data_IF_387046394464
#
_entry.id   IF_387046394464
#
_cell.length_a   1.000
_cell.length_b   1.000
_cell.length_c   1.000
_cell.angle_alpha   90.00
_cell.angle_beta   90.00
_cell.angle_gamma   90.00
#
_symmetry.space_group_name_H-M   'P 1'
#
loop_
_entity.id
_entity.type
_entity.pdbx_description
1 polymer ?
#
# COMPACT_ATOMS: atom_id res chain seq x y z
N UNK A 1 4.66 -22.24 32.79
CA UNK A 1 3.87 -20.54 32.87
C UNK A 1 4.08 -20.34 31.35
N UNK A 2 3.82 -20.41 30.11
CA UNK A 2 2.24 -20.70 30.20
C UNK A 2 1.81 -19.28 30.04
N UNK A 3 1.33 -18.96 29.36
CA UNK A 3 -0.43 -17.95 28.89
C UNK A 3 -0.35 -16.15 29.11
N UNK A 4 0.47 -15.60 28.71
CA UNK A 4 0.65 -14.39 29.45
C UNK A 4 0.21 -13.63 27.78
N UNK A 5 1.72 -13.51 27.27
CA UNK A 5 2.07 -12.58 26.03
C UNK A 5 2.22 -12.79 24.77
N UNK A 6 2.10 -13.89 24.21
CA UNK A 6 1.62 -14.26 23.07
C UNK A 6 -0.08 -13.91 22.74
N UNK A 7 -0.57 -13.18 23.25
CA UNK A 7 -1.90 -12.72 22.76
C UNK A 7 -1.74 -11.36 22.18
N UNK A 8 -0.98 -10.69 21.78
CA UNK A 8 -1.23 -9.50 20.49
C UNK A 8 -0.85 -10.32 19.32
N UNK A 9 -0.26 -11.57 18.88
CA UNK A 9 -0.10 -12.07 17.33
C UNK A 9 -1.19 -11.74 16.38
N UNK A 10 -0.91 -10.51 16.21
CA UNK A 10 -1.94 -9.90 15.23
C UNK A 10 -2.92 -8.83 15.31
N UNK A 11 -2.17 -7.66 15.67
CA UNK A 11 -3.32 -6.79 15.78
C UNK A 11 -4.50 -6.32 14.42
N UNK A 12 -5.67 -6.71 14.10
CA UNK A 12 -6.48 -6.53 13.25
C UNK A 12 -7.07 -5.28 12.98
N UNK A 13 -7.06 -4.96 11.76
CA UNK A 13 -8.23 -3.40 11.46
C UNK A 13 -8.74 -4.25 10.55
N UNK A 14 -10.57 -4.47 10.73
CA UNK A 14 -11.77 -5.33 10.20
C UNK A 14 -12.58 -4.47 9.46
N UNK A 15 -13.30 -4.55 8.77
CA UNK A 15 -14.43 -4.22 8.04
C UNK A 15 -15.42 -5.16 7.65
N UNK A 16 -16.24 -5.00 8.54
CA UNK A 16 -17.21 -6.03 8.21
C UNK A 16 -18.42 -5.49 7.40
N UNK A 17 -19.13 -5.86 6.07
CA UNK A 17 -20.06 -5.29 5.25
C UNK A 17 -21.80 -6.42 5.51
N UNK A 18 -22.42 -6.33 6.48
CA UNK A 18 -23.31 -7.16 6.59
C UNK A 18 -24.97 -6.81 5.72
N UNK A 19 -25.07 -7.09 4.77
CA UNK A 19 -26.47 -6.60 3.83
C UNK A 19 -27.46 -7.47 4.27
N UNK A 20 -28.58 -7.29 4.82
CA UNK A 20 -30.00 -8.28 4.81
C UNK A 20 -30.64 -8.07 3.69
N UNK A 21 -31.42 -9.34 3.04
CA UNK A 21 -32.51 -8.49 2.14
C UNK A 21 -33.82 -7.99 2.40
N UNK A 22 -34.32 -9.08 3.19
CA UNK A 22 -35.41 -8.39 4.14
C UNK A 22 -35.29 -8.69 5.90
N UNK A 23 -35.91 -7.17 6.47
CA UNK A 23 -35.60 -6.31 5.71
C UNK A 23 -34.47 -5.77 5.07
N UNK A 24 -34.29 -5.19 4.07
CA UNK A 24 -33.12 -4.71 3.72
C UNK A 24 -32.25 -3.40 4.38
N UNK A 25 -31.04 -4.03 4.81
CA UNK A 25 -30.26 -3.41 5.71
C UNK A 25 -29.24 -3.59 5.58
N UNK A 26 -28.49 -2.35 5.68
CA UNK A 26 -26.78 -2.73 5.42
C UNK A 26 -26.33 -1.87 6.51
N UNK A 27 -25.77 -2.90 7.55
CA UNK A 27 -24.82 -2.79 8.97
C UNK A 27 -22.86 -2.73 8.08
N UNK A 28 -22.45 -1.75 8.72
CA UNK A 28 -21.11 -1.52 8.20
C UNK A 28 -20.75 -1.72 9.80
N UNK A 29 -19.58 -2.51 10.17
CA UNK A 29 -18.87 -2.30 11.63
C UNK A 29 -17.09 -2.56 11.63
N UNK A 30 -16.94 -1.49 12.31
CA UNK A 30 -14.86 -1.58 12.25
C UNK A 30 -15.05 -2.16 13.65
N UNK A 31 -14.31 -2.93 13.43
CA UNK A 31 -13.25 -3.54 14.51
C UNK A 31 -11.44 -3.32 14.26
N UNK A 32 -11.22 -2.91 15.55
CA UNK A 32 -9.96 -2.67 15.98
C UNK A 32 -9.48 -3.61 17.41
N UNK A 33 -7.96 -4.58 16.59
CA UNK A 33 -7.89 -5.59 17.56
C UNK A 33 -8.38 -6.91 17.17
N UNK A 34 -9.50 -7.49 17.36
CA UNK A 34 -9.73 -8.96 16.93
C UNK A 34 -10.44 -9.11 15.46
N UNK A 35 -10.15 -10.14 15.03
CA UNK A 35 -10.78 -10.52 13.36
C UNK A 35 -12.08 -11.08 14.19
N UNK A 36 -12.77 -10.55 13.37
CA UNK A 36 -14.54 -11.39 13.27
C UNK A 36 -14.83 -13.02 13.83
N UNK A 37 -15.67 -12.98 14.48
CA UNK A 37 -15.88 -14.43 15.16
C UNK A 37 -15.99 -15.28 14.32
N UNK A 38 -16.15 -16.36 13.65
CA UNK A 38 -16.08 -17.36 12.50
C UNK A 38 -15.35 -17.14 11.24
N UNK A 39 -14.37 -16.12 11.06
CA UNK A 39 -13.30 -16.24 10.68
C UNK A 39 -12.26 -16.58 9.64
N UNK A 40 -11.90 -17.80 9.09
CA UNK A 40 -10.61 -18.26 9.70
C UNK A 40 -9.40 -17.36 9.51
N UNK A 41 -8.54 -17.55 10.66
CA UNK A 41 -7.17 -17.14 10.81
C UNK A 41 -6.46 -17.28 9.61
N UNK A 42 -5.60 -16.43 9.32
CA UNK A 42 -4.51 -16.23 8.39
C UNK A 42 -3.83 -17.35 8.48
N UNK A 43 -3.44 -18.56 8.11
CA UNK A 43 -2.07 -19.50 7.98
C UNK A 43 -0.79 -18.74 7.13
N UNK A 44 -0.92 -17.86 6.47
CA UNK A 44 0.08 -17.26 5.68
C UNK A 44 0.96 -16.34 6.41
N UNK A 45 1.66 -16.16 7.54
CA UNK A 45 2.46 -15.76 8.29
C UNK A 45 3.34 -14.97 7.49
N UNK A 46 3.50 -13.48 7.93
CA UNK A 46 4.22 -12.23 7.06
C UNK A 46 4.97 -12.82 7.25
N UNK A 47 5.94 -13.09 6.37
CA UNK A 47 7.43 -13.55 5.97
C UNK A 47 7.88 -11.67 5.88
N UNK A 48 9.36 -11.85 6.63
CA UNK A 48 10.17 -10.58 6.92
C UNK A 48 10.58 -10.09 5.27
N UNK A 49 11.13 -11.37 5.22
CA UNK A 49 11.57 -11.53 3.35
C UNK A 49 10.83 -10.58 2.68
N UNK A 50 9.07 -10.63 2.66
CA UNK A 50 8.85 -10.41 1.40
C UNK A 50 9.10 -8.76 1.56
N UNK A 51 8.61 -8.24 2.72
CA UNK A 51 8.81 -6.67 3.01
C UNK A 51 10.04 -5.84 2.31
N UNK A 52 11.06 -6.66 2.64
CA UNK A 52 12.55 -6.65 2.71
C UNK A 52 12.88 -6.09 1.18
N UNK A 53 12.09 -7.24 0.58
CA UNK A 53 11.89 -7.68 -1.16
C UNK A 53 11.18 -6.41 -1.63
N UNK A 54 9.78 -5.74 -1.32
CA UNK A 54 9.30 -4.90 -1.30
C UNK A 54 9.90 -3.47 -1.11
N UNK A 55 10.30 -3.31 0.06
CA UNK A 55 11.83 -2.72 0.48
C UNK A 55 12.56 -1.92 -0.73
N UNK A 56 13.42 -2.84 -1.16
CA UNK A 56 14.39 -2.74 -2.48
C UNK A 56 13.90 -2.34 -3.47
N UNK A 57 12.50 -3.12 -4.13
CA UNK A 57 11.95 -2.40 -5.41
C UNK A 57 11.62 -1.21 -5.17
N UNK A 58 11.41 -0.61 -4.63
CA UNK A 58 10.86 1.12 -3.94
C UNK A 58 12.16 1.88 -3.99
N UNK A 59 13.26 0.94 -3.57
CA UNK A 59 14.29 1.97 -2.97
C UNK A 59 15.16 3.23 -3.83
N UNK A 60 15.20 2.68 -5.48
CA UNK A 60 15.25 3.71 -6.41
C UNK A 60 14.26 5.13 -6.50
N UNK A 61 13.28 4.75 -6.40
CA UNK A 61 12.22 5.61 -5.97
C UNK A 61 12.26 6.67 -4.67
N UNK A 62 12.75 5.92 -3.63
CA UNK A 62 13.22 6.60 -2.29
C UNK A 62 14.40 7.73 -2.55
N UNK A 63 15.51 7.30 -3.11
CA UNK A 63 16.75 7.58 -3.40
C UNK A 63 16.53 9.21 -4.08
N UNK A 64 15.66 8.70 -5.19
CA UNK A 64 15.37 9.74 -6.08
C UNK A 64 14.69 11.16 -5.61
N UNK A 65 13.34 11.06 -4.51
CA UNK A 65 12.96 11.45 -3.58
C UNK A 65 13.91 12.29 -2.30
N UNK A 66 14.54 11.42 -1.82
CA UNK A 66 15.71 11.68 -1.07
C UNK A 66 16.69 13.29 -2.02
N UNK A 67 17.26 12.66 -2.41
CA UNK A 67 17.90 13.36 -3.85
C UNK A 67 17.15 14.65 -3.68
N UNK A 68 16.05 14.90 -4.53
CA UNK A 68 15.21 16.11 -4.84
C UNK A 68 14.65 16.81 -3.68
N UNK A 69 14.35 16.44 -1.93
CA UNK A 69 14.53 17.01 -0.91
C UNK A 69 16.12 17.71 -0.58
N UNK A 70 16.79 17.13 -0.98
CA UNK A 70 18.44 17.35 -0.69
C UNK A 70 18.32 18.38 -1.88
N UNK A 71 18.04 18.48 -2.74
CA UNK A 71 18.12 19.70 -3.89
C UNK A 71 17.49 21.19 -3.00
N UNK A 72 16.06 20.95 -2.60
CA UNK A 72 15.44 21.35 -2.16
C UNK A 72 16.30 22.43 -0.97
N UNK A 73 17.19 22.00 -0.26
CA UNK A 73 17.87 22.32 0.84
C UNK A 73 19.10 22.85 0.05
N UNK A 74 19.52 22.86 -0.64
CA UNK A 74 21.08 23.39 -1.36
C UNK A 74 22.24 22.91 -1.74
N UNK A 75 21.52 21.16 -1.50
CA UNK A 75 22.15 20.11 -1.87
C UNK A 75 22.15 19.78 -3.37
N UNK A 76 22.29 20.23 -4.38
CA UNK A 76 21.81 20.20 -5.99
C UNK A 76 22.46 19.30 -6.63
N UNK A 77 23.38 18.97 -6.02
CA UNK A 77 24.49 18.29 -6.97
C UNK A 77 24.43 16.69 -6.72
N UNK A 78 23.78 16.29 -5.80
CA UNK A 78 23.30 14.91 -5.59
C UNK A 78 22.38 14.65 -6.56
N UNK A 79 21.26 15.16 -6.54
CA UNK A 79 19.99 15.14 -7.84
C UNK A 79 20.58 15.08 -9.02
N UNK A 80 21.80 15.92 -9.30
CA UNK A 80 22.26 15.98 -10.63
C UNK A 80 23.25 14.80 -11.19
N UNK A 81 23.75 14.03 -9.73
CA UNK A 81 24.44 12.74 -10.57
C UNK A 81 23.53 11.86 -10.46
N UNK A 82 22.43 11.51 -9.86
CA UNK A 82 21.50 10.78 -10.11
C UNK A 82 20.42 10.74 -11.24
N UNK A 83 20.65 12.09 -11.72
CA UNK A 83 19.58 12.24 -13.01
C UNK A 83 19.90 12.45 -13.93
N UNK A 84 21.37 12.28 -14.07
CA UNK A 84 22.47 12.57 -15.10
C UNK A 84 22.53 10.56 -15.15
N UNK A 85 22.39 10.00 -14.68
CA UNK A 85 22.80 8.63 -14.55
C UNK A 85 22.12 7.76 -15.61
N UNK A 86 22.45 7.30 -16.37
CA UNK A 86 21.58 6.20 -17.13
C UNK A 86 20.83 4.81 -16.35
N UNK A 87 21.69 4.23 -15.76
CA UNK A 87 21.53 3.17 -14.72
C UNK A 87 20.30 3.16 -13.47
N UNK A 88 20.61 4.75 -13.03
CA UNK A 88 19.60 5.50 -11.80
C UNK A 88 17.84 5.42 -12.59
N UNK A 89 18.05 6.43 -13.70
CA UNK A 89 16.79 5.81 -14.83
C UNK A 89 16.31 5.20 -14.94
N UNK A 90 16.60 3.93 -15.58
CA UNK A 90 16.34 2.72 -16.16
C UNK A 90 15.73 2.15 -14.86
N UNK A 91 17.05 2.10 -13.87
CA UNK A 91 16.63 1.23 -11.80
C UNK A 91 14.83 2.19 -11.98
N UNK A 92 14.88 3.70 -11.67
CA UNK A 92 13.88 4.36 -11.33
C UNK A 92 12.62 4.09 -12.06
N UNK A 93 12.58 4.11 -13.88
CA UNK A 93 11.58 3.34 -14.54
C UNK A 93 11.27 1.92 -14.27
N UNK A 94 12.26 1.02 -13.97
CA UNK A 94 11.65 -0.14 -13.61
C UNK A 94 11.34 -0.16 -12.55
N UNK A 95 11.41 0.27 -10.98
CA UNK A 95 11.15 0.42 -10.15
C UNK A 95 9.37 1.20 -10.17
N UNK A 96 9.03 1.77 -11.34
CA UNK A 96 7.81 2.73 -11.16
C UNK A 96 6.40 1.48 -11.72
N UNK A 97 7.02 1.19 -13.24
CA UNK A 97 5.79 0.31 -13.77
C UNK A 97 5.86 -0.84 -13.20
N UNK A 98 7.00 -1.70 -12.74
CA UNK A 98 7.04 -2.97 -11.89
C UNK A 98 7.52 -3.37 -10.55
N UNK A 99 7.97 -2.57 -9.87
CA UNK A 99 8.39 -2.73 -8.80
C UNK A 99 7.44 -2.13 -7.34
N UNK A 100 7.02 -0.74 -7.66
CA UNK A 100 5.65 -0.47 -7.02
C UNK A 100 4.47 -1.29 -6.81
N UNK A 101 3.79 -1.73 -8.35
CA UNK A 101 2.85 -2.48 -8.57
C UNK A 101 3.18 -3.69 -7.18
N UNK A 102 4.30 -4.29 -7.78
CA UNK A 102 4.63 -5.71 -7.50
C UNK A 102 4.79 -5.86 -6.04
N UNK A 103 5.63 -4.71 -4.82
CA UNK A 103 5.64 -4.46 -3.87
C UNK A 103 4.26 -4.64 -3.62
N UNK A 104 3.06 -3.60 -3.66
CA UNK A 104 1.76 -3.78 -2.91
C UNK A 104 1.18 -4.88 -3.45
N UNK A 105 1.30 -5.04 -4.34
CA UNK A 105 0.70 -6.52 -4.47
C UNK A 105 0.92 -7.42 -3.77
N UNK A 106 2.46 -7.89 -3.46
CA UNK A 106 2.95 -8.84 -2.47
C UNK A 106 2.59 -8.45 -0.94
N UNK A 107 2.73 -7.33 -0.61
CA UNK A 107 2.94 -6.81 1.14
C UNK A 107 1.07 -6.58 1.20
N UNK A 108 0.45 -5.91 0.47
CA UNK A 108 -1.02 -6.13 0.61
C UNK A 108 -1.32 -7.34 0.38
N UNK A 109 -1.19 -8.79 -0.36
CA UNK A 109 -2.08 -9.46 -0.45
C UNK A 109 -1.79 -10.52 0.40
N UNK A 110 -0.61 -9.92 1.92
CA UNK A 110 0.03 -10.79 3.04
C UNK A 110 -1.03 -10.27 4.04
N UNK A 111 -1.11 -8.92 3.96
CA UNK A 111 -1.64 -8.71 5.21
C UNK A 111 -3.21 -8.18 5.01
N UNK A 112 -4.28 -8.46 3.15
CA UNK A 112 -5.40 -8.04 3.56
C UNK A 112 -6.00 -9.36 3.27
N UNK A 113 -7.00 -9.70 3.86
CA UNK A 113 -8.17 -10.56 4.06
C UNK A 113 -9.41 -9.85 3.35
N UNK A 114 -10.13 -10.58 2.29
CA UNK A 114 -10.89 -10.44 1.64
C UNK A 114 -11.68 -11.68 1.33
N UNK A 115 -12.97 -11.46 2.01
CA UNK A 115 -13.90 -12.31 2.44
C UNK A 115 -15.22 -12.13 1.70
N UNK A 116 -16.15 -13.13 1.07
CA UNK A 116 -17.41 -13.18 0.91
C UNK A 116 -18.07 -14.13 1.64
N UNK A 117 -19.48 -13.93 2.46
CA UNK A 117 -20.06 -15.19 3.02
C UNK A 117 -21.52 -14.77 2.50
N UNK A 118 -22.19 -15.99 1.83
CA UNK A 118 -23.44 -15.92 1.45
C UNK A 118 -24.42 -16.51 2.53
N UNK A 119 -25.69 -16.05 3.23
CA UNK A 119 -26.61 -17.00 3.90
C UNK A 119 -27.77 -17.02 3.47
N UNK A 120 -29.29 -17.67 4.19
CA UNK A 120 -30.06 -17.33 3.02
C UNK A 120 -30.65 -16.42 2.70
N UNK A 121 -30.69 -14.96 3.89
CA UNK A 121 -31.39 -13.77 3.61
C UNK A 121 -30.59 -12.87 3.64
N UNK A 122 -28.60 -13.30 3.90
CA UNK A 122 -27.89 -12.03 3.78
C UNK A 122 -26.73 -12.31 3.37
N UNK A 123 -25.78 -11.36 2.75
CA UNK A 123 -24.74 -11.37 2.27
C UNK A 123 -23.61 -10.22 3.47
N UNK A 124 -22.24 -10.78 3.69
CA UNK A 124 -21.29 -11.01 4.65
C UNK A 124 -20.05 -10.65 3.72
N UNK A 125 -19.74 -9.12 4.21
CA UNK A 125 -18.73 -8.92 3.08
C UNK A 125 -17.59 -8.77 4.52
N UNK A 126 -16.64 -9.29 4.33
CA UNK A 126 -15.26 -8.92 5.28
C UNK A 126 -13.90 -7.92 4.47
N UNK A 127 -13.73 -7.24 4.97
CA UNK A 127 -12.25 -6.79 5.06
C UNK A 127 -11.14 -6.83 6.07
N UNK A 128 -9.90 -7.18 6.01
CA UNK A 128 -9.24 -7.24 7.12
C UNK A 128 -8.35 -7.17 6.97
N UNK A 129 -7.53 -6.24 7.54
CA UNK A 129 -6.30 -5.58 7.34
C UNK A 129 -5.30 -5.90 8.69
N UNK A 130 -4.55 -7.07 8.67
CA UNK A 130 -2.87 -7.70 9.54
C UNK A 130 -2.11 -6.19 10.11
N UNK A 131 -1.85 -5.88 10.65
CA UNK A 131 -1.11 -4.82 11.64
C UNK A 131 0.43 -5.09 11.24
N UNK A 132 1.42 -5.17 10.35
CA UNK A 132 2.31 -5.84 10.32
C UNK A 132 3.52 -4.34 9.64
N UNK A 133 4.37 -3.88 10.54
CA UNK A 133 4.75 -2.18 10.68
C UNK A 133 5.73 -2.31 9.19
N UNK A 134 6.48 -3.04 9.02
CA UNK A 134 7.26 -3.24 7.74
C UNK A 134 6.43 -3.62 6.21
N UNK A 135 5.32 -3.90 6.76
CA UNK A 135 4.66 -4.30 5.17
C UNK A 135 3.96 -3.45 4.77
N UNK A 136 3.20 -2.40 6.09
CA UNK A 136 1.89 -1.56 6.19
C UNK A 136 3.25 -0.01 5.77
N UNK A 137 4.54 0.07 6.33
CA UNK A 137 5.63 0.74 5.63
C UNK A 137 5.86 0.96 4.15
N UNK A 138 5.85 -0.29 3.92
CA UNK A 138 6.38 -0.30 2.25
C UNK A 138 4.69 -0.23 1.43
N UNK A 139 3.82 -0.82 1.92
CA UNK A 139 2.76 -0.05 0.93
C UNK A 139 1.99 1.42 1.30
N UNK A 140 2.51 2.31 2.30
CA UNK A 140 2.36 3.22 2.58
C UNK A 140 3.26 4.01 1.77
N UNK A 141 4.33 4.08 1.52
CA UNK A 141 5.26 4.34 0.72
C UNK A 141 5.32 3.95 -0.46
N UNK A 142 5.24 2.86 -1.26
CA UNK A 142 4.84 2.80 -2.53
C UNK A 142 3.37 3.60 -3.13
N UNK A 143 2.36 3.24 -2.49
CA UNK A 143 0.93 4.24 -2.51
C UNK A 143 1.47 5.90 -2.67
N UNK A 144 1.69 6.35 -1.84
CA UNK A 144 2.58 7.63 -1.56
C UNK A 144 3.61 8.24 -2.70
N UNK A 145 4.24 7.19 -3.52
CA UNK A 145 5.19 7.56 -4.60
C UNK A 145 4.28 7.17 -5.88
N UNK A 146 3.86 6.26 -5.93
CA UNK A 146 2.44 6.31 -7.18
C UNK A 146 1.68 7.45 -6.62
N UNK A 147 1.09 8.08 -6.10
CA UNK A 147 0.14 8.78 -5.98
C UNK A 147 0.42 10.33 -5.88
N UNK A 148 2.23 10.44 -5.88
CA UNK A 148 2.39 11.73 -6.23
C UNK A 148 2.97 11.78 -7.76
N UNK A 149 2.86 10.66 -8.41
CA UNK A 149 3.44 10.39 -10.08
C UNK A 149 1.72 10.66 -10.60
N UNK A 150 1.12 9.63 -10.38
CA UNK A 150 -0.34 10.26 -11.24
C UNK A 150 -0.54 11.28 -10.74
N UNK A 151 -0.64 11.99 -9.41
CA UNK A 151 -0.97 12.91 -9.39
C UNK A 151 -0.58 14.59 -10.32
N UNK A 152 1.26 14.26 -10.66
CA UNK A 152 1.70 15.10 -11.00
C UNK A 152 1.17 14.73 -12.74
N UNK A 153 1.22 13.38 -13.41
CA UNK A 153 0.63 13.64 -14.63
C UNK A 153 -0.66 14.07 -14.68
N UNK A 154 -1.95 13.99 -13.83
CA UNK A 154 -2.94 14.32 -13.55
C UNK A 154 -2.46 16.37 -13.45
N UNK A 155 -1.88 16.49 -12.95
CA UNK A 155 -1.49 18.00 -12.82
C UNK A 155 -1.41 18.44 -14.18
N UNK A 156 -0.15 17.95 -15.50
CA UNK A 156 0.13 18.53 -15.84
C UNK A 156 -1.05 18.01 -17.47
N UNK A 157 -1.63 17.29 -17.54
CA UNK A 157 -2.65 16.95 -18.02
C UNK A 157 -3.67 18.13 -18.23
N UNK A 158 -3.87 18.39 -16.92
CA UNK A 158 -5.13 19.39 -16.77
C UNK A 158 -4.15 20.70 -17.20
N UNK A 159 -3.22 21.24 -17.05
CA UNK A 159 -2.55 22.41 -17.45
C UNK A 159 -2.53 22.76 -18.94
N UNK A 160 -2.01 21.31 -19.68
CA UNK A 160 -1.36 21.09 -21.12
C UNK A 160 -3.30 21.60 -21.46
N UNK A 161 -4.20 21.16 -21.29
CA UNK A 161 -5.94 21.11 -21.72
C UNK A 161 -6.27 22.73 -21.34
N UNK A 162 -5.71 23.58 -20.69
CA UNK A 162 -5.67 24.78 -19.90
C UNK A 162 -4.78 25.73 -20.56
N UNK A 163 -3.90 25.01 -21.93
CA UNK A 163 -3.51 26.03 -22.79
C UNK A 163 -1.67 26.29 -22.29
N UNK A 164 -1.31 25.72 -20.99
CA UNK A 164 0.39 25.66 -20.70
C UNK A 164 0.92 25.10 -21.12
N UNK A 165 1.67 25.38 -22.42
CA UNK A 165 2.31 24.45 -23.71
C UNK A 165 3.79 23.90 -22.74
N UNK A 166 4.03 24.24 -21.83
CA UNK A 166 5.34 23.75 -21.24
C UNK A 166 5.16 22.18 -20.30
N UNK A 167 3.47 22.36 -20.03
CA UNK A 167 2.59 21.06 -19.64
C UNK A 167 2.52 19.91 -20.44
N UNK A 168 2.04 20.56 -21.65
CA UNK A 168 2.68 19.14 -22.88
C UNK A 168 3.60 19.21 -23.03
#
# INVERSE_FOLDING_TARGET
>A
MLTGIRRHLGEWISITAHAERTPPRLTLTMTLGELPEGWPRSGLHARTWTGIIGLVLITPFIALLLATVLRGAGHGEVYGWISASPAAIIAATVSLFIGIPVAIAMNLWRITRVGLRRHANALDGLFALEFAPLHLVVVLAALAIGGAFVGHLAADSYACLHGVRSAC
#
